data_IF_253954165979
#
_entry.id   IF_253954165979
#
_cell.length_a   1.000
_cell.length_b   1.000
_cell.length_c   1.000
_cell.angle_alpha   90.00
_cell.angle_beta   90.00
_cell.angle_gamma   90.00
#
_symmetry.space_group_name_H-M   'P 1'
#
loop_
_entity.id
_entity.type
_entity.pdbx_description
1 polymer ?
#
# COMPACT_ATOMS: atom_id res chain seq x y z
N UNK A 1 23.06 21.45 -10.93
CA UNK A 1 21.86 20.77 -11.87
C UNK A 1 20.92 20.57 -10.17
N UNK A 2 19.59 21.00 -10.83
CA UNK A 2 18.35 20.85 -9.86
C UNK A 2 18.45 18.97 -9.74
N UNK A 3 17.70 19.02 -8.46
CA UNK A 3 16.92 17.27 -8.18
C UNK A 3 16.47 16.89 -9.05
N UNK A 4 16.78 15.55 -9.35
CA UNK A 4 15.72 14.90 -10.47
C UNK A 4 15.31 13.44 -10.63
N UNK A 5 13.89 13.20 -10.53
CA UNK A 5 13.55 11.72 -10.38
C UNK A 5 14.55 10.82 -11.57
N UNK A 6 15.16 10.13 -11.35
CA UNK A 6 16.01 9.66 -12.48
C UNK A 6 15.73 8.12 -12.43
N UNK A 7 14.98 7.23 -11.48
CA UNK A 7 14.57 6.15 -11.88
C UNK A 7 13.23 6.23 -11.30
N UNK A 8 12.61 5.10 -11.52
CA UNK A 8 11.50 4.55 -10.16
C UNK A 8 11.04 3.10 -10.44
N UNK A 9 10.84 2.35 -9.70
CA UNK A 9 10.73 0.72 -9.87
C UNK A 9 9.49 0.42 -8.37
N UNK A 10 8.91 -0.18 -9.18
CA UNK A 10 7.80 -1.25 -8.93
C UNK A 10 8.23 -2.27 -7.94
N UNK A 11 8.04 -2.57 -6.69
CA UNK A 11 8.82 -4.14 -6.18
C UNK A 11 7.31 -4.26 -5.29
N UNK A 12 7.16 -5.75 -5.82
CA UNK A 12 5.96 -6.40 -5.74
C UNK A 12 7.10 -7.78 -4.75
N UNK A 13 6.17 -7.85 -3.43
CA UNK A 13 6.78 -9.29 -2.69
C UNK A 13 5.48 -9.83 -1.71
N UNK A 14 5.30 -11.21 -1.19
CA UNK A 14 4.63 -11.41 -0.61
C UNK A 14 5.28 -12.50 0.89
N UNK A 15 5.85 -11.66 1.58
CA UNK A 15 5.80 -11.75 3.00
C UNK A 15 5.05 -12.54 4.09
N UNK A 16 3.79 -13.42 3.43
CA UNK A 16 2.67 -13.54 4.24
C UNK A 16 1.39 -12.50 3.64
N UNK A 17 1.64 -11.37 2.72
CA UNK A 17 0.28 -10.82 2.23
C UNK A 17 1.06 -10.16 1.03
N UNK A 18 0.73 -10.19 -0.18
CA UNK A 18 1.11 -8.97 -1.07
C UNK A 18 1.22 -7.55 -0.35
N UNK A 19 2.30 -7.08 -1.15
CA UNK A 19 2.18 -5.29 -0.92
C UNK A 19 3.08 -5.50 -2.60
N UNK A 20 2.88 -4.23 -2.69
CA UNK A 20 3.37 -3.39 -4.06
C UNK A 20 3.65 -2.14 -3.82
N UNK A 21 5.16 -1.82 -3.59
CA UNK A 21 5.83 -0.72 -3.02
C UNK A 21 6.51 0.29 -4.36
N UNK A 22 5.94 1.05 -4.48
CA UNK A 22 7.31 2.64 -5.52
C UNK A 22 8.14 3.03 -4.68
N UNK A 23 9.48 2.61 -5.35
CA UNK A 23 10.86 3.30 -4.72
C UNK A 23 11.01 4.33 -6.36
N UNK A 24 11.41 5.81 -5.74
CA UNK A 24 11.19 6.88 -6.54
C UNK A 24 12.99 6.88 -6.20
N UNK A 25 13.77 7.45 -7.17
CA UNK A 25 15.38 7.33 -6.77
C UNK A 25 15.77 8.96 -7.55
N UNK A 26 16.41 9.20 -6.90
CA UNK A 26 16.89 10.93 -7.49
C UNK A 26 18.32 10.73 -8.08
N UNK A 27 18.70 12.08 -8.59
CA UNK A 27 20.16 11.41 -9.52
C UNK A 27 21.14 12.17 -8.39
N UNK A 28 20.77 12.28 -7.14
CA UNK A 28 21.56 12.34 -6.40
C UNK A 28 21.73 11.51 -4.99
N UNK A 29 20.73 10.42 -5.32
CA UNK A 29 20.98 9.17 -4.84
C UNK A 29 19.98 9.21 -3.48
N UNK A 30 18.56 10.38 -3.40
CA UNK A 30 17.80 10.22 -2.65
C UNK A 30 16.79 9.39 -3.62
N UNK A 31 16.31 9.36 -2.26
CA UNK A 31 15.10 8.09 -2.23
C UNK A 31 14.02 8.01 -1.60
N UNK A 32 12.33 7.85 -2.16
CA UNK A 32 11.27 8.02 -1.47
C UNK A 32 10.56 6.36 -1.68
N UNK A 33 10.01 5.98 -0.50
CA UNK A 33 9.10 4.63 -0.85
C UNK A 33 7.42 5.41 -0.69
N UNK A 34 6.65 4.55 -1.46
CA UNK A 34 5.02 4.91 -1.50
C UNK A 34 4.53 3.45 -1.44
N UNK A 35 3.45 3.34 -0.58
CA UNK A 35 2.71 2.17 -1.11
C UNK A 35 1.58 2.19 -2.07
N UNK A 36 1.18 1.21 -3.28
CA UNK A 36 0.51 1.33 -3.92
C UNK A 36 -0.25 -0.02 -3.68
N UNK A 37 -0.39 -1.30 -2.64
CA UNK A 37 -0.92 -1.94 -2.43
C UNK A 37 -2.68 -1.87 -2.50
N UNK A 38 -2.67 -2.61 -3.57
CA UNK A 38 -4.28 -2.40 -3.99
C UNK A 38 -4.99 -4.18 -3.57
N UNK A 39 -5.33 -4.59 -2.46
CA UNK A 39 -5.99 -6.03 -2.46
C UNK A 39 -6.71 -6.48 -3.43
N UNK A 40 -6.25 -7.61 -4.12
CA UNK A 40 -7.07 -8.69 -4.80
C UNK A 40 -6.95 -7.88 -6.14
N UNK A 41 -6.00 -6.57 -6.41
CA UNK A 41 -5.90 -6.01 -7.84
C UNK A 41 -4.05 -5.51 -7.82
N UNK A 42 -3.42 -6.12 -6.84
CA UNK A 42 -2.16 -5.66 -7.01
C UNK A 42 -1.32 -5.56 -8.60
N UNK A 43 -1.48 -6.88 -9.24
CA UNK A 43 -0.99 -6.81 -10.48
C UNK A 43 -1.47 -5.62 -11.36
N UNK A 44 -2.94 -5.00 -11.37
CA UNK A 44 -3.37 -4.31 -12.03
C UNK A 44 -3.34 -2.94 -12.07
N UNK A 45 -2.36 -2.83 -10.15
CA UNK A 45 -1.42 -0.84 -9.88
C UNK A 45 -0.17 -1.21 -10.39
N UNK A 46 0.47 -2.51 -10.23
CA UNK A 46 1.96 -2.88 -11.43
C UNK A 46 2.21 -2.39 -12.38
N UNK A 47 1.09 -2.76 -13.06
CA UNK A 47 1.02 -2.62 -14.96
C UNK A 47 0.70 -0.71 -14.87
N UNK A 48 -0.54 -0.18 -14.45
CA UNK A 48 -0.43 1.43 -14.02
C UNK A 48 0.40 1.71 -13.90
N UNK A 49 1.10 1.31 -12.82
CA UNK A 49 2.33 1.84 -12.32
C UNK A 49 3.50 2.78 -13.49
N UNK A 50 4.34 1.26 -13.96
CA UNK A 50 5.18 0.89 -14.92
C UNK A 50 4.62 1.04 -16.41
N UNK A 51 3.86 0.89 -16.63
CA UNK A 51 3.48 1.02 -18.33
C UNK A 51 3.18 3.34 -18.48
N UNK A 52 2.51 3.46 -17.60
CA UNK A 52 1.56 5.17 -17.60
C UNK A 52 2.25 5.84 -16.61
N UNK A 53 2.87 5.63 -15.75
CA UNK A 53 3.00 6.31 -14.09
C UNK A 53 5.03 6.75 -14.46
N UNK A 54 5.76 5.70 -14.50
CA UNK A 54 6.60 5.87 -14.13
C UNK A 54 7.32 6.48 -15.55
N UNK A 55 6.66 6.30 -16.66
CA UNK A 55 7.50 7.00 -17.47
C UNK A 55 7.14 8.72 -17.16
N UNK A 56 6.28 8.90 -16.90
CA UNK A 56 5.76 10.26 -16.89
C UNK A 56 6.97 11.13 -15.62
N UNK A 57 7.21 10.58 -15.02
CA UNK A 57 8.08 10.91 -13.46
C UNK A 57 9.13 11.44 -14.01
N UNK A 58 9.79 10.45 -14.74
CA UNK A 58 11.25 10.38 -15.01
C UNK A 58 11.70 11.87 -15.79
N UNK A 59 13.03 12.29 -14.69
CA UNK A 59 13.31 13.98 -15.66
C UNK A 59 13.02 14.88 -15.03
N UNK A 60 11.39 15.03 -14.00
CA UNK A 60 10.69 15.66 -13.22
C UNK A 60 11.61 16.12 -11.82
N UNK A 61 11.41 17.42 -11.55
CA UNK A 61 11.89 18.04 -9.77
C UNK A 61 10.39 17.14 -9.08
N UNK A 62 11.18 16.54 -8.24
CA UNK A 62 10.47 15.61 -7.34
C UNK A 62 9.83 16.33 -5.97
N UNK A 63 10.41 18.15 -6.22
CA UNK A 63 9.87 18.76 -5.27
C UNK A 63 8.28 19.40 -5.51
N UNK A 64 8.32 19.40 -7.07
CA UNK A 64 6.92 20.14 -7.56
C UNK A 64 5.99 18.88 -7.31
N UNK A 65 5.64 18.49 -6.28
CA UNK A 65 4.43 17.44 -5.99
C UNK A 65 3.40 17.32 -6.35
N UNK A 66 2.25 18.82 -6.03
CA UNK A 66 1.40 19.09 -6.25
C UNK A 66 1.30 19.66 -7.81
N UNK A 67 2.33 19.19 -8.38
CA UNK A 67 2.40 19.50 -9.82
C UNK A 67 2.03 18.22 -11.00
N UNK A 68 2.80 17.34 -10.19
CA UNK A 68 2.72 16.15 -10.20
C UNK A 68 1.68 15.24 -10.10
N UNK A 69 1.21 15.63 -8.61
CA UNK A 69 -0.44 14.89 -8.97
C UNK A 69 -0.95 15.63 -9.98
N UNK A 70 -1.46 16.81 -9.94
CA UNK A 70 -2.45 17.52 -10.69
C UNK A 70 -1.89 16.78 -12.36
N UNK A 71 -0.84 16.69 -12.56
CA UNK A 71 -0.53 16.08 -14.15
C UNK A 71 -1.11 14.29 -13.71
N UNK A 72 -1.05 13.44 -12.92
CA UNK A 72 -1.00 12.55 -13.43
C UNK A 72 -2.63 11.84 -13.02
N UNK A 73 -3.56 12.92 -12.09
CA UNK A 73 -4.88 13.23 -11.64
C UNK A 73 -5.29 13.56 -12.97
N UNK A 74 -5.25 14.73 -13.84
CA UNK A 74 -5.58 15.47 -15.11
C UNK A 74 -5.32 14.59 -16.08
N UNK A 75 -4.51 13.98 -16.25
CA UNK A 75 -3.96 13.52 -18.19
C UNK A 75 -4.41 12.25 -18.14
N UNK A 76 -5.10 11.36 -17.01
CA UNK A 76 -5.91 10.56 -17.42
C UNK A 76 -7.18 10.85 -18.18
N UNK A 77 -8.14 10.61 -18.97
CA UNK A 77 -9.16 11.03 -19.19
C UNK A 77 -10.34 9.97 -18.34
N UNK A 78 -10.12 8.91 -18.02
CA UNK A 78 -11.02 8.26 -17.03
C UNK A 78 -10.27 8.54 -15.55
N UNK A 79 -10.84 9.53 -15.02
CA UNK A 79 -10.31 9.87 -13.94
C UNK A 79 -10.97 8.76 -12.28
N UNK A 80 -10.37 8.68 -11.27
CA UNK A 80 -10.74 8.22 -10.48
C UNK A 80 -10.73 6.55 -10.15
N UNK A 81 -11.31 5.89 -9.58
CA UNK A 81 -10.94 4.56 -8.72
C UNK A 81 -9.71 3.87 -8.50
N UNK A 82 -9.95 2.62 -7.28
CA UNK A 82 -8.99 2.41 -6.96
C UNK A 82 -7.50 2.11 -7.38
N UNK A 83 -7.45 1.95 -8.76
CA UNK A 83 -6.08 1.14 -8.94
C UNK A 83 -5.59 2.74 -9.65
N UNK A 84 -6.16 3.91 -10.13
CA UNK A 84 -5.53 5.15 -10.88
C UNK A 84 -4.57 6.03 -9.50
N UNK A 85 -6.06 5.63 -8.31
CA UNK A 85 -6.03 7.02 -6.59
C UNK A 85 -4.65 5.70 -6.38
N UNK A 86 -4.65 4.80 -5.94
CA UNK A 86 -3.73 4.07 -5.01
C UNK A 86 -1.95 4.29 -5.99
N UNK A 87 -2.15 4.41 -7.08
CA UNK A 87 -0.65 4.84 -8.04
C UNK A 87 -0.61 6.19 -7.88
N UNK A 88 -1.22 6.97 -7.64
CA UNK A 88 -1.10 8.85 -7.30
C UNK A 88 -0.74 8.44 -5.81
N UNK A 89 -1.11 8.35 -4.87
CA UNK A 89 -0.81 8.09 -3.64
C UNK A 89 0.42 7.82 -3.65
N UNK A 90 1.12 6.30 -3.88
CA UNK A 90 2.41 6.15 -3.61
C UNK A 90 3.47 6.73 -4.26
N UNK A 91 2.88 7.49 -5.39
CA UNK A 91 3.78 8.86 -6.03
C UNK A 91 3.71 10.05 -4.91
N UNK A 92 2.51 10.36 -4.37
CA UNK A 92 2.95 11.06 -3.49
C UNK A 92 3.52 11.09 -2.76
N UNK A 93 3.02 10.15 -1.86
CA UNK A 93 3.82 9.67 -0.81
C UNK A 93 5.44 8.94 -0.91
N UNK A 94 5.92 8.77 -1.78
CA UNK A 94 7.07 8.80 -1.97
C UNK A 94 8.12 10.23 -2.46
N UNK A 95 7.34 10.76 -3.22
CA UNK A 95 7.40 12.54 -3.42
C UNK A 95 7.82 13.45 -2.07
N UNK A 96 6.87 13.38 -1.19
CA UNK A 96 7.21 13.65 0.33
C UNK A 96 8.22 12.77 0.97
N UNK A 97 8.65 11.78 0.98
CA UNK A 97 9.27 11.35 1.68
C UNK A 97 11.02 12.22 1.04
N UNK A 98 10.84 12.12 -0.27
CA UNK A 98 11.85 12.49 -0.51
C UNK A 98 12.60 14.23 -0.30
N UNK A 99 11.18 14.46 0.01
CA UNK A 99 11.62 16.44 0.22
C UNK A 99 11.62 16.05 1.54
N UNK A 100 11.34 15.12 2.72
CA UNK A 100 11.75 15.36 3.76
C UNK A 100 12.85 14.61 4.16
N UNK A 101 13.51 13.65 3.01
CA UNK A 101 15.02 13.41 3.41
C UNK A 101 15.97 14.50 2.83
N UNK A 102 15.40 15.01 1.85
CA UNK A 102 16.59 16.55 1.34
C UNK A 102 16.52 17.35 1.99
N UNK A 103 15.73 17.95 2.93
CA UNK A 103 15.32 18.35 3.75
C UNK A 103 16.23 18.51 5.19
N UNK A 104 16.99 17.31 5.37
CA UNK A 104 17.40 16.63 6.51
C UNK A 104 16.33 16.45 7.52
N UNK A 105 14.78 16.54 7.40
CA UNK A 105 13.74 16.22 8.36
C UNK A 105 13.00 15.05 8.15
N UNK A 106 12.44 14.43 9.39
CA UNK A 106 11.58 13.46 9.36
C UNK A 106 10.39 14.38 9.02
N UNK A 107 9.40 13.90 8.03
CA UNK A 107 8.17 14.08 7.36
C UNK A 107 7.29 13.96 8.46
N UNK A 108 7.01 13.95 9.75
CA UNK A 108 6.48 14.48 10.55
C UNK A 108 6.30 16.11 10.83
N UNK A 109 7.72 16.39 11.35
CA UNK A 109 8.37 17.24 11.18
C UNK A 109 7.82 18.72 10.02
N UNK A 110 7.59 18.05 9.10
CA UNK A 110 7.66 18.76 7.83
C UNK A 110 5.99 19.30 7.67
N UNK A 111 5.20 18.50 8.07
CA UNK A 111 3.90 18.50 8.42
C UNK A 111 2.98 18.64 9.55
N UNK A 112 4.07 19.71 10.57
CA UNK A 112 3.82 20.17 10.98
C UNK A 112 3.69 19.72 12.34
N UNK A 113 4.63 18.70 13.02
CA UNK A 113 5.13 18.15 14.22
C UNK A 113 4.20 17.29 14.86
N UNK A 114 4.81 16.51 15.90
CA UNK A 114 3.93 15.45 16.95
C UNK A 114 2.58 16.22 17.37
N UNK A 115 1.37 15.38 17.48
CA UNK A 115 0.56 15.75 18.34
C UNK A 115 0.48 15.12 19.33
N UNK A 116 1.26 13.86 19.30
CA UNK A 116 1.33 12.88 20.02
C UNK A 116 2.54 11.55 20.28
N UNK A 117 2.81 11.08 21.08
CA UNK A 117 4.09 10.29 21.12
C UNK A 117 3.44 8.79 20.66
N UNK A 118 2.97 8.42 20.75
CA UNK A 118 2.31 6.61 20.36
C UNK A 118 0.82 6.81 19.72
N UNK A 119 0.74 6.17 18.89
CA UNK A 119 -0.46 5.37 18.50
C UNK A 119 -1.05 4.30 18.80
N UNK A 120 -2.21 4.25 19.49
CA UNK A 120 -3.11 2.84 19.67
C UNK A 120 -3.59 2.45 18.62
N UNK A 121 -2.71 1.19 18.53
CA UNK A 121 -3.00 0.12 17.13
C UNK A 121 -4.18 -0.75 17.88
N UNK A 122 -4.71 -1.38 17.06
CA UNK A 122 -5.67 -2.57 17.00
C UNK A 122 -5.24 -3.89 16.78
N UNK A 123 -5.57 -5.01 17.25
CA UNK A 123 -5.18 -6.80 16.75
C UNK A 123 -6.33 -6.93 15.75
N UNK A 124 -5.96 -7.73 14.68
CA UNK A 124 -6.85 -8.79 13.38
C UNK A 124 -7.02 -10.02 14.31
N UNK A 125 -7.94 -10.20 15.02
CA UNK A 125 -8.36 -11.89 15.20
C UNK A 125 -9.12 -12.51 14.68
N UNK A 126 -8.14 -13.40 13.91
CA UNK A 126 -9.01 -14.39 11.95
C UNK A 126 -9.30 -15.45 12.93
N UNK A 127 -10.39 -15.94 12.73
CA UNK A 127 -10.97 -17.48 12.80
C UNK A 127 -11.63 -18.04 11.75
N UNK A 128 -11.58 -19.52 11.66
CA UNK A 128 -12.33 -20.15 10.89
C UNK A 128 -13.73 -19.83 10.69
N UNK A 129 -13.77 -20.13 12.55
CA UNK A 129 -15.15 -20.11 13.25
C UNK A 129 -15.26 -19.14 14.36
N UNK A 130 -16.68 -19.20 15.22
CA UNK A 130 -16.56 -18.39 16.09
C UNK A 130 -15.64 -18.74 17.47
N UNK A 131 -15.34 -20.54 17.71
CA UNK A 131 -14.67 -20.58 18.66
C UNK A 131 -12.67 -20.50 18.58
N UNK A 132 -12.26 -20.38 17.33
CA UNK A 132 -11.18 -20.00 16.70
C UNK A 132 -11.14 -18.47 17.30
N UNK A 133 -11.93 -17.79 16.50
CA UNK A 133 -11.94 -16.49 16.46
C UNK A 133 -11.99 -15.80 18.29
N UNK A 134 -12.80 -16.52 18.82
CA UNK A 134 -12.62 -16.57 20.75
C UNK A 134 -11.31 -16.06 21.35
N UNK A 135 -10.99 -17.48 20.66
CA UNK A 135 -9.61 -17.88 21.03
C UNK A 135 -8.73 -16.71 20.87
N UNK A 136 -8.38 -16.45 18.99
CA UNK A 136 -7.45 -15.55 19.01
C UNK A 136 -7.71 -13.99 19.60
N UNK A 137 -8.75 -14.07 19.69
CA UNK A 137 -9.12 -12.62 20.87
C UNK A 137 -8.45 -12.62 21.96
N UNK A 138 -8.24 -13.79 22.70
CA UNK A 138 -7.81 -13.72 23.82
C UNK A 138 -6.14 -13.69 23.85
N UNK A 139 -6.01 -13.83 22.85
CA UNK A 139 -4.48 -14.37 22.16
C UNK A 139 -4.16 -12.67 22.44
N UNK A 140 -4.86 -12.09 21.58
CA UNK A 140 -4.34 -10.58 21.22
C UNK A 140 -4.34 -9.74 22.38
N UNK A 141 -5.80 -10.01 23.63
CA UNK A 141 -5.34 -8.93 24.67
C UNK A 141 -4.64 -10.00 25.45
N UNK A 142 -4.19 -10.98 25.64
CA UNK A 142 -3.23 -11.65 26.62
C UNK A 142 -1.52 -10.75 26.21
N UNK A 143 -1.33 -10.41 25.00
CA UNK A 143 0.43 -9.74 24.34
C UNK A 143 0.17 -8.23 24.69
N UNK A 144 -0.82 -7.86 25.08
CA UNK A 144 -1.33 -6.43 25.23
C UNK A 144 -2.03 -5.39 24.19
N UNK A 145 -2.84 -5.88 23.79
CA UNK A 145 -3.25 -5.53 22.83
C UNK A 145 -4.90 -4.84 23.58
N UNK A 146 -5.39 -3.20 23.95
CA UNK A 146 -6.30 -2.90 24.03
C UNK A 146 -7.58 -2.90 23.41
N UNK A 147 -7.51 -3.03 21.97
CA UNK A 147 -8.63 -2.76 21.25
C UNK A 147 -8.19 -4.16 20.05
N UNK A 148 -9.01 -5.05 20.04
CA UNK A 148 -9.11 -5.99 18.67
C UNK A 148 -9.76 -5.83 17.75
N UNK A 149 -9.90 -6.04 16.42
CA UNK A 149 -10.99 -6.01 15.55
C UNK A 149 -11.14 -8.11 15.21
N UNK A 150 -12.26 -8.73 15.79
CA UNK A 150 -12.51 -10.02 15.70
C UNK A 150 -13.13 -10.22 14.53
N UNK A 151 -12.91 -11.15 13.62
CA UNK A 151 -13.57 -11.79 12.03
C UNK A 151 -13.42 -12.59 11.66
N UNK A 152 -14.41 -13.25 12.03
CA UNK A 152 -14.76 -14.92 11.71
C UNK A 152 -15.06 -15.05 10.29
N UNK A 153 -14.55 -16.08 10.32
CA UNK A 153 -14.70 -16.44 8.68
C UNK A 153 -16.25 -17.22 8.29
N UNK A 154 -16.52 -16.86 7.09
CA UNK A 154 -17.99 -17.19 6.84
C UNK A 154 -17.63 -19.10 6.44
N UNK A 155 -18.96 -19.85 7.09
CA UNK A 155 -18.99 -21.24 7.20
C UNK A 155 -19.43 -21.27 5.29
N UNK A 156 -17.85 -22.40 4.65
CA UNK A 156 -18.07 -22.59 3.37
C UNK A 156 -17.09 -21.51 2.43
N UNK A 157 -16.65 -20.92 3.01
CA UNK A 157 -16.26 -19.78 1.73
C UNK A 157 -14.61 -20.17 2.77
N UNK A 158 -13.46 -20.42 1.37
CA UNK A 158 -12.33 -19.89 1.58
C UNK A 158 -12.02 -18.46 2.03
N UNK A 159 -10.82 -18.51 2.91
CA UNK A 159 -10.07 -17.18 3.27
C UNK A 159 -9.42 -16.55 2.48
N UNK A 160 -9.37 -15.37 1.85
CA UNK A 160 -9.45 -14.90 0.52
C UNK A 160 -9.21 -13.54 0.32
N UNK A 161 -8.23 -13.22 1.35
CA UNK A 161 -7.32 -12.03 1.47
C UNK A 161 -5.90 -12.08 0.98
N UNK A 162 -5.58 -12.90 -0.35
CA UNK A 162 -4.38 -12.37 -0.80
C UNK A 162 -3.36 -13.12 0.31
N UNK A 163 -3.15 -14.14 1.47
CA UNK A 163 -2.70 -14.67 1.88
C UNK A 163 -1.30 -15.71 1.43
N UNK A 164 -0.38 -15.39 0.81
CA UNK A 164 0.46 -16.60 0.51
C UNK A 164 0.93 -17.38 1.94
N UNK A 165 0.95 -18.38 1.49
CA UNK A 165 1.12 -19.33 2.32
C UNK A 165 2.37 -20.01 2.73
N UNK A 166 3.41 -19.96 1.64
CA UNK A 166 4.68 -20.20 1.76
C UNK A 166 5.76 -19.30 0.41
N UNK A 167 5.42 -18.53 0.12
CA UNK A 167 6.48 -17.57 -1.31
C UNK A 167 6.19 -16.53 -0.80
N UNK A 168 7.34 -15.51 -1.30
CA UNK A 168 7.81 -14.24 -0.97
C UNK A 168 7.51 -13.69 -1.86
N UNK A 169 6.40 -14.17 -2.61
CA UNK A 169 6.36 -13.38 -4.79
C UNK A 169 4.53 -13.25 -4.63
N UNK A 170 4.26 -12.53 -5.17
CA UNK A 170 2.78 -12.11 -5.75
C UNK A 170 1.93 -13.21 -5.88
N UNK A 171 1.39 -13.82 -4.99
CA UNK A 171 0.21 -14.80 -5.09
C UNK A 171 -1.22 -14.52 -5.22
N UNK A 172 -1.74 -14.52 -6.57
CA UNK A 172 -3.41 -14.21 -6.67
C UNK A 172 -4.13 -15.19 -5.36
N UNK A 173 -4.72 -14.66 -4.28
CA UNK A 173 -5.96 -15.37 -4.10
C UNK A 173 -6.51 -16.31 -4.91
N UNK A 174 -6.71 -17.73 -4.31
CA UNK A 174 -7.29 -18.87 -4.86
C UNK A 174 -7.61 -18.89 -6.26
N UNK A 175 -6.56 -19.68 -7.27
CA UNK A 175 -6.67 -19.37 -8.89
C UNK A 175 -8.11 -19.87 -9.77
N UNK A 176 -9.11 -20.30 -8.76
CA UNK A 176 -10.54 -20.88 -8.63
C UNK A 176 -11.52 -19.72 -8.12
N UNK A 177 -11.32 -18.70 -7.39
CA UNK A 177 -11.91 -17.93 -6.62
C UNK A 177 -11.04 -16.49 -6.57
N UNK A 178 -11.46 -15.53 -7.76
CA UNK A 178 -11.12 -14.41 -7.57
C UNK A 178 -11.26 -13.66 -5.77
N UNK A 179 -9.97 -12.81 -5.23
CA UNK A 179 -10.66 -12.49 -3.93
C UNK A 179 -11.73 -11.67 -3.60
N UNK A 180 -12.45 -11.02 -4.19
CA UNK A 180 -13.91 -10.42 -4.28
C UNK A 180 -14.80 -10.96 -4.57
N UNK A 181 -14.86 -12.32 -4.82
CA UNK A 181 -16.06 -12.99 -4.97
C UNK A 181 -17.30 -13.38 -4.10
N UNK A 182 -17.27 -12.65 -2.49
CA UNK A 182 -17.66 -12.57 -1.87
C UNK A 182 -18.79 -12.16 -1.33
N UNK A 183 -19.80 -11.68 -2.33
CA UNK A 183 -20.72 -11.65 -2.23
C UNK A 183 -22.15 -12.49 -2.78
N UNK A 184 -22.43 -13.50 -2.17
CA UNK A 184 -23.50 -14.71 -2.61
C UNK A 184 -24.29 -13.25 -1.94
N UNK A 185 -25.36 -13.04 -3.31
CA UNK A 185 -26.87 -12.58 -3.00
C UNK A 185 -27.84 -13.51 -2.80
N UNK A 186 -27.16 -14.74 -2.38
CA UNK A 186 -28.23 -15.58 -1.78
C UNK A 186 -29.08 -15.68 0.18
#
# INVERSE_FOLDING_TARGET
>A
MGLKIEEARVIVCCPGRNFVTLKIITNEGIYGLGDATLNGRELSVVSYLEDHVIPCLIGRDPHQIEDIWQFLYRGAYWRRGPITMSAIAAVDTALWDIKAKAAGLPLYQMLGGKSRTGVMVYGHANGRDIEETVEEVGRYIEIGYQAVRAQCGIPGLPSTYGVSNDKMFYEPADAELPSENIWSTS
#
